data_IF_547479948794
#
_entry.id   IF_547479948794
#
_cell.length_a   1.000
_cell.length_b   1.000
_cell.length_c   1.000
_cell.angle_alpha   90.00
_cell.angle_beta   90.00
_cell.angle_gamma   90.00
#
_symmetry.space_group_name_H-M   'P 1'
#
loop_
_entity.id
_entity.type
_entity.pdbx_description
1 polymer ?
#
# COMPACT_ATOMS: atom_id res chain seq x y z
N UNK A 1 -11.71 88.40 34.11
CA UNK A 1 -10.30 88.75 34.34
C UNK A 1 -9.37 87.61 34.21
N UNK A 2 -8.55 86.53 34.03
CA UNK A 2 -7.63 87.38 33.25
C UNK A 2 -6.43 85.96 32.80
N UNK A 3 -6.28 85.98 31.51
CA UNK A 3 -5.27 84.83 30.38
C UNK A 3 -4.05 84.66 31.51
N UNK A 4 -3.44 83.77 31.62
CA UNK A 4 -1.68 83.59 30.93
C UNK A 4 -1.68 81.92 31.42
N UNK A 5 -1.02 81.23 30.08
CA UNK A 5 0.17 80.66 29.80
C UNK A 5 1.28 79.72 30.63
N UNK A 6 1.60 79.06 29.70
CA UNK A 6 2.71 78.26 29.47
C UNK A 6 3.21 76.85 30.86
N UNK A 7 3.67 75.62 30.27
CA UNK A 7 4.60 74.74 29.41
C UNK A 7 4.67 73.68 29.65
N UNK A 8 4.55 72.95 28.24
CA UNK A 8 5.80 71.92 27.80
C UNK A 8 6.08 70.73 28.60
N UNK A 9 6.15 69.69 28.22
CA UNK A 9 7.37 68.69 27.82
C UNK A 9 6.99 67.44 27.22
N UNK A 10 7.46 66.86 26.02
CA UNK A 10 7.55 65.71 25.46
C UNK A 10 8.84 64.98 25.59
N UNK A 11 9.00 63.82 25.73
CA UNK A 11 10.00 62.96 25.61
C UNK A 11 9.35 61.32 25.21
N UNK A 12 9.14 60.91 24.04
CA UNK A 12 10.28 60.53 23.29
C UNK A 12 11.13 59.51 23.80
N UNK A 13 10.92 58.58 23.81
CA UNK A 13 12.56 57.74 24.10
C UNK A 13 12.76 56.92 22.68
N UNK A 14 13.71 57.13 22.41
CA UNK A 14 13.99 56.83 21.02
C UNK A 14 14.76 55.53 21.44
N UNK A 15 14.22 54.00 20.58
CA UNK A 15 14.85 53.04 20.49
C UNK A 15 15.83 52.85 19.27
N UNK A 16 17.11 53.38 19.51
CA UNK A 16 18.61 53.59 18.70
C UNK A 16 18.65 52.16 18.40
N UNK A 17 18.31 51.77 16.78
CA UNK A 17 18.79 50.64 16.15
C UNK A 17 19.74 50.82 15.82
N UNK A 18 21.11 50.01 16.23
CA UNK A 18 22.22 50.09 15.79
C UNK A 18 22.27 49.04 14.22
N UNK A 19 22.46 50.03 13.36
CA UNK A 19 23.24 49.16 12.27
C UNK A 19 24.14 48.67 12.32
N UNK A 20 24.20 47.37 12.75
CA UNK A 20 25.28 46.39 12.18
C UNK A 20 25.34 45.51 11.15
N UNK A 21 26.33 45.96 10.60
CA UNK A 21 27.01 46.04 9.03
C UNK A 21 27.01 43.94 9.11
N UNK A 22 26.07 43.50 8.60
CA UNK A 22 25.99 41.90 8.18
C UNK A 22 26.91 41.57 7.03
N UNK A 23 27.97 41.32 7.97
CA UNK A 23 29.38 40.80 7.14
C UNK A 23 28.75 39.35 6.04
N UNK A 24 29.35 39.34 4.88
CA UNK A 24 29.60 38.35 4.26
C UNK A 24 30.91 37.55 4.46
N UNK A 25 30.62 36.23 4.98
CA UNK A 25 31.51 35.41 4.85
C UNK A 25 30.80 33.97 4.30
N UNK A 26 31.78 33.37 3.19
CA UNK A 26 31.07 32.40 2.46
C UNK A 26 31.30 31.12 3.55
N UNK A 27 30.34 30.48 3.23
CA UNK A 27 30.34 28.85 3.58
C UNK A 27 29.54 28.05 2.34
N UNK A 28 29.92 27.77 1.36
CA UNK A 28 29.42 26.95 0.34
C UNK A 28 29.11 25.65 0.89
N UNK A 29 27.69 24.97 0.85
CA UNK A 29 27.94 23.71 0.51
C UNK A 29 26.32 23.78 -0.25
N UNK A 30 26.42 23.15 -1.23
CA UNK A 30 25.35 22.34 -2.08
C UNK A 30 24.04 22.98 -2.89
N UNK A 31 24.61 23.13 -4.27
CA UNK A 31 23.16 23.33 -4.94
C UNK A 31 22.78 22.31 -5.65
N UNK A 32 21.17 21.82 -5.19
CA UNK A 32 20.08 21.50 -5.96
C UNK A 32 19.33 23.01 -6.36
N UNK A 33 19.38 23.21 -7.73
CA UNK A 33 19.05 23.95 -8.47
C UNK A 33 17.36 23.48 -8.77
N UNK A 34 16.74 24.53 -7.80
CA UNK A 34 15.09 24.38 -8.55
C UNK A 34 14.91 26.01 -8.47
N UNK A 35 14.54 26.42 -9.81
CA UNK A 35 14.12 28.18 -9.73
C UNK A 35 12.76 28.29 -9.04
N UNK A 36 13.08 27.97 -7.89
CA UNK A 36 12.10 28.37 -7.06
C UNK A 36 12.65 28.52 -5.59
N UNK A 37 12.42 29.94 -4.99
CA UNK A 37 12.95 30.73 -4.00
C UNK A 37 12.51 29.57 -2.49
N UNK A 38 13.20 28.64 -1.67
CA UNK A 38 13.09 27.91 -0.68
C UNK A 38 12.19 28.99 0.12
N UNK A 39 11.15 27.99 0.74
CA UNK A 39 10.57 28.60 2.38
C UNK A 39 11.18 29.69 2.97
N UNK A 40 13.03 28.77 3.06
CA UNK A 40 13.75 29.44 4.55
C UNK A 40 13.81 30.49 3.86
N UNK A 41 14.61 30.74 2.17
CA UNK A 41 14.90 32.00 1.54
C UNK A 41 13.94 33.04 1.74
N UNK A 42 12.46 32.55 1.24
CA UNK A 42 11.54 33.75 1.03
C UNK A 42 11.10 34.28 2.69
N UNK A 43 11.70 33.61 4.20
CA UNK A 43 11.77 33.88 5.48
C UNK A 43 13.31 34.67 5.60
N UNK A 44 14.00 34.86 4.69
CA UNK A 44 15.58 35.36 4.63
C UNK A 44 16.36 33.99 6.20
N UNK A 45 15.93 32.90 6.29
CA UNK A 45 16.42 32.21 7.29
C UNK A 45 17.17 31.07 6.49
N UNK A 46 18.22 30.74 7.61
CA UNK A 46 18.75 29.09 7.50
C UNK A 46 17.81 27.74 7.91
N UNK A 47 17.79 26.83 6.82
CA UNK A 47 17.31 25.85 6.79
C UNK A 47 16.88 25.02 8.69
N UNK A 48 18.55 25.10 8.95
CA UNK A 48 19.06 24.84 10.17
C UNK A 48 18.29 25.52 11.43
N UNK A 49 17.47 26.61 11.59
CA UNK A 49 16.90 27.97 11.94
C UNK A 49 16.15 26.82 13.42
N UNK A 50 16.22 27.23 14.69
CA UNK A 50 15.12 26.83 15.82
C UNK A 50 13.62 27.36 15.10
N UNK A 51 13.10 26.71 15.93
CA UNK A 51 11.05 26.85 15.49
C UNK A 51 11.19 28.32 15.78
N UNK A 52 11.49 29.04 17.26
CA UNK A 52 11.75 30.09 17.74
C UNK A 52 12.12 30.92 17.19
N UNK A 53 13.15 31.32 16.09
CA UNK A 53 13.61 31.84 15.34
C UNK A 53 13.03 32.25 14.20
N UNK A 54 12.51 31.20 13.26
CA UNK A 54 11.35 31.15 12.80
C UNK A 54 9.76 31.71 12.51
N UNK A 55 9.66 31.84 13.66
CA UNK A 55 8.69 33.04 14.36
C UNK A 55 8.49 34.38 14.91
N UNK A 56 9.97 34.38 15.14
CA UNK A 56 10.64 35.93 15.17
C UNK A 56 10.72 36.69 13.97
N UNK A 57 11.38 35.56 13.08
CA UNK A 57 11.53 36.45 11.51
C UNK A 57 10.42 36.00 11.00
N UNK A 58 9.64 36.15 10.96
CA UNK A 58 7.68 36.33 10.66
C UNK A 58 7.45 37.03 11.28
N UNK A 59 7.55 37.68 12.57
CA UNK A 59 7.40 38.63 13.12
C UNK A 59 7.70 39.81 12.66
N UNK A 60 9.06 39.90 12.57
CA UNK A 60 9.67 41.24 11.46
C UNK A 60 9.57 41.38 10.53
N UNK A 61 9.20 40.15 9.94
CA UNK A 61 8.37 40.68 8.29
C UNK A 61 7.45 40.96 8.05
N UNK A 62 6.14 40.50 8.77
CA UNK A 62 5.13 40.96 8.82
C UNK A 62 4.51 42.09 9.36
N UNK A 63 5.91 42.72 10.32
CA UNK A 63 5.58 43.93 10.65
C UNK A 63 5.88 45.18 9.43
N UNK A 64 6.98 44.42 8.76
CA UNK A 64 7.80 44.90 7.59
C UNK A 64 6.11 44.65 6.22
N UNK A 65 6.10 44.32 6.23
CA UNK A 65 5.01 44.20 5.46
C UNK A 65 3.73 43.92 5.43
N UNK A 66 3.05 44.69 6.85
CA UNK A 66 1.57 44.93 7.01
C UNK A 66 1.31 46.29 6.13
N UNK A 67 -0.07 45.14 5.44
CA UNK A 67 -0.95 46.36 4.26
C UNK A 67 -1.10 47.52 5.10
N UNK A 68 -1.20 47.88 6.35
CA UNK A 68 -1.82 49.51 7.30
C UNK A 68 -0.57 50.06 6.90
N UNK A 69 0.91 49.66 6.99
CA UNK A 69 1.87 50.48 6.84
C UNK A 69 2.73 50.45 5.44
N UNK A 70 2.16 49.73 4.37
CA UNK A 70 2.31 50.09 3.17
C UNK A 70 1.41 49.65 2.60
N UNK A 71 0.45 50.70 2.28
CA UNK A 71 -1.03 50.70 1.47
C UNK A 71 -0.84 50.45 -0.04
N UNK A 72 0.65 49.85 -0.79
CA UNK A 72 0.58 49.29 -2.23
C UNK A 72 -0.39 47.77 -2.33
N UNK A 73 -0.47 47.56 -3.87
CA UNK A 73 -1.08 46.58 -4.18
C UNK A 73 -0.21 45.21 -3.47
N UNK A 74 1.21 45.74 -3.73
CA UNK A 74 1.96 44.31 -3.70
C UNK A 74 2.17 43.70 -2.76
N UNK A 75 1.76 44.75 -1.23
CA UNK A 75 2.01 44.80 0.29
C UNK A 75 1.11 43.41 0.58
N UNK A 76 -0.31 43.27 0.20
CA UNK A 76 -0.87 42.32 0.25
C UNK A 76 -0.92 41.28 -0.46
N UNK A 77 -0.24 40.79 -1.31
CA UNK A 77 0.22 39.89 -2.00
C UNK A 77 1.48 38.81 -1.32
N UNK A 78 2.64 39.96 -1.29
CA UNK A 78 3.04 39.53 -0.07
C UNK A 78 3.62 39.49 1.10
N UNK A 79 2.30 39.52 1.77
CA UNK A 79 1.68 39.23 2.79
C UNK A 79 1.37 38.07 3.01
N UNK A 80 -0.12 37.76 1.84
CA UNK A 80 -0.53 36.10 1.66
C UNK A 80 0.73 35.50 1.63
N UNK A 81 1.82 35.41 0.44
CA UNK A 81 2.93 34.61 0.72
C UNK A 81 3.69 34.13 1.99
N UNK A 82 4.07 35.18 2.60
CA UNK A 82 4.26 35.36 3.94
C UNK A 82 3.69 34.64 4.97
N UNK A 83 1.98 34.72 4.74
CA UNK A 83 0.96 33.90 5.51
C UNK A 83 1.51 32.01 5.27
N UNK A 84 1.21 31.81 4.23
CA UNK A 84 1.88 30.50 3.35
C UNK A 84 2.87 29.94 4.15
N UNK A 85 4.38 30.71 4.14
CA UNK A 85 5.01 30.27 4.31
C UNK A 85 5.01 29.38 5.85
N UNK A 86 4.56 30.69 6.71
CA UNK A 86 4.58 30.33 8.19
C UNK A 86 3.62 29.03 8.69
N UNK A 87 2.69 28.90 7.28
CA UNK A 87 1.63 27.75 7.31
C UNK A 87 2.86 26.12 7.61
N UNK A 88 3.44 26.71 7.32
CA UNK A 88 4.45 25.45 6.67
C UNK A 88 5.42 25.44 7.66
N UNK A 89 6.43 26.36 8.08
CA UNK A 89 7.42 26.63 8.31
C UNK A 89 7.46 26.40 9.87
N UNK A 90 5.66 26.71 10.11
CA UNK A 90 5.83 27.31 11.88
C UNK A 90 4.91 25.86 12.13
N UNK A 91 4.86 24.67 11.90
CA UNK A 91 3.99 23.14 12.20
C UNK A 91 5.40 22.29 11.92
N UNK A 92 6.19 21.42 13.35
CA UNK A 92 7.35 21.20 13.25
C UNK A 92 6.79 19.58 12.37
N UNK A 93 5.57 19.36 12.33
CA UNK A 93 5.69 17.59 11.51
C UNK A 93 5.34 18.52 10.21
N UNK A 94 4.93 19.79 9.66
CA UNK A 94 4.88 20.09 8.06
C UNK A 94 6.41 20.35 7.67
N UNK A 95 7.19 21.06 8.70
CA UNK A 95 8.76 21.61 8.37
C UNK A 95 9.37 20.22 8.26
N UNK A 96 9.18 19.28 9.32
CA UNK A 96 9.47 18.00 8.46
C UNK A 96 9.12 17.53 6.91
N UNK A 97 7.81 17.48 7.36
CA UNK A 97 7.56 16.93 5.60
C UNK A 97 8.22 17.69 4.12
N UNK A 98 8.21 19.14 4.68
CA UNK A 98 8.79 20.01 3.18
C UNK A 98 10.08 19.84 3.73
N UNK A 99 10.54 19.38 4.41
CA UNK A 99 12.25 19.32 4.76
C UNK A 99 12.66 17.66 3.67
N UNK A 100 11.72 16.97 3.92
CA UNK A 100 11.92 15.91 2.90
C UNK A 100 11.15 15.97 1.58
N UNK A 101 9.79 16.68 1.22
CA UNK A 101 9.17 16.20 0.40
C UNK A 101 9.79 17.37 -0.85
N UNK A 102 10.10 18.72 -0.12
CA UNK A 102 10.09 19.67 -1.04
C UNK A 102 8.69 20.61 -1.36
N UNK A 103 7.87 19.75 -1.16
CA UNK A 103 6.68 20.26 -2.06
C UNK A 103 5.67 21.42 -1.03
N UNK A 104 5.56 22.21 -1.32
CA UNK A 104 4.66 23.73 -1.36
C UNK A 104 2.92 24.01 -0.96
N UNK A 105 2.58 23.00 -1.88
CA UNK A 105 0.95 23.42 -2.00
C UNK A 105 0.47 22.40 -1.20
N UNK A 106 -0.65 23.22 -0.46
CA UNK A 106 -1.76 22.22 0.05
C UNK A 106 -2.68 21.21 -1.04
N UNK A 107 -2.79 22.12 -1.85
CA UNK A 107 -3.23 21.07 -3.18
C UNK A 107 -2.47 19.80 -3.58
N UNK A 108 -0.82 19.82 -3.29
CA UNK A 108 -0.18 18.80 -3.90
C UNK A 108 -0.07 17.82 -2.74
N UNK A 109 -0.73 18.36 -1.65
CA UNK A 109 -0.31 17.22 -0.42
C UNK A 109 -2.01 16.61 -0.53
N UNK A 110 -2.97 16.95 -1.67
CA UNK A 110 -4.31 15.72 -1.65
C UNK A 110 -3.64 14.45 -2.14
N UNK A 111 -2.90 14.24 -2.80
CA UNK A 111 -2.50 12.43 -2.93
C UNK A 111 -1.37 12.53 -2.17
N UNK A 112 -1.08 12.83 -1.28
CA UNK A 112 0.15 12.19 -0.25
C UNK A 112 -0.14 11.81 1.27
N UNK A 113 -1.38 12.42 1.35
CA UNK A 113 -2.12 12.89 2.60
C UNK A 113 -2.84 11.44 2.96
N UNK A 114 -3.89 10.43 1.72
CA UNK A 114 -4.05 9.10 1.53
C UNK A 114 -2.97 7.69 1.78
N UNK A 115 -1.52 8.47 1.60
CA UNK A 115 -0.15 7.36 1.78
C UNK A 115 0.13 7.45 3.11
N UNK A 116 0.04 8.69 3.96
CA UNK A 116 0.48 9.14 5.29
C UNK A 116 -0.57 8.42 6.08
N UNK A 117 -1.78 8.74 5.80
CA UNK A 117 -2.85 8.02 7.04
C UNK A 117 -2.95 6.51 6.74
N UNK A 118 -2.60 6.01 5.52
CA UNK A 118 -2.25 4.43 5.81
C UNK A 118 -1.56 4.48 6.59
N UNK A 119 -0.24 5.40 6.60
CA UNK A 119 1.02 4.50 7.27
C UNK A 119 0.93 4.87 8.69
N UNK A 120 0.21 5.84 9.06
CA UNK A 120 -0.34 6.26 10.06
C UNK A 120 -1.21 4.96 10.74
N UNK A 121 -2.66 4.80 9.85
CA UNK A 121 -3.40 3.91 10.94
C UNK A 121 -2.62 2.22 10.79
N UNK A 122 -1.51 2.01 9.64
CA UNK A 122 -0.43 0.88 9.73
C UNK A 122 0.16 0.77 11.51
N UNK A 123 0.84 2.01 11.51
CA UNK A 123 1.45 2.25 13.11
C UNK A 123 0.71 1.96 14.26
N UNK A 124 -0.58 2.59 14.22
CA UNK A 124 -1.61 2.78 15.39
C UNK A 124 -1.75 0.93 15.62
N UNK A 125 -2.47 0.18 14.38
CA UNK A 125 -2.82 -1.13 14.31
C UNK A 125 -1.61 -1.92 14.16
N UNK A 126 -1.70 -2.97 15.35
CA UNK A 126 -0.72 -4.51 14.61
C UNK A 126 -1.34 -4.94 13.12
N UNK A 127 0.02 -5.30 12.83
CA UNK A 127 -0.26 -5.76 11.77
C UNK A 127 -0.79 -6.95 11.55
N UNK A 128 -1.88 -7.35 11.16
CA UNK A 128 -2.49 -8.72 11.07
C UNK A 128 -1.69 -9.86 10.65
N UNK A 129 -1.04 -10.74 11.00
CA UNK A 129 -0.34 -11.93 10.50
C UNK A 129 -1.19 -13.18 10.45
N UNK A 130 -1.10 -13.89 9.11
CA UNK A 130 -1.66 -15.48 9.18
C UNK A 130 -1.89 -16.04 10.31
N UNK A 131 -0.88 -16.29 10.95
CA UNK A 131 -1.06 -16.66 12.77
C UNK A 131 -1.65 -16.21 13.55
N UNK A 132 -2.08 -15.06 13.16
CA UNK A 132 -2.82 -14.53 14.32
C UNK A 132 -4.45 -14.53 13.69
N UNK A 133 -4.63 -14.82 12.37
CA UNK A 133 -6.01 -15.54 12.15
C UNK A 133 -6.31 -16.97 12.07
N UNK A 134 -5.09 -17.57 12.22
CA UNK A 134 -4.88 -19.15 13.00
C UNK A 134 -5.55 -19.02 14.46
N UNK A 135 -4.68 -18.43 15.16
CA UNK A 135 -4.89 -18.38 16.46
C UNK A 135 -6.57 -17.85 16.96
N UNK A 136 -7.13 -16.51 16.45
CA UNK A 136 -8.26 -16.36 16.31
C UNK A 136 -9.12 -17.38 16.11
N UNK A 137 -9.18 -17.99 14.87
CA UNK A 137 -10.51 -19.10 14.45
C UNK A 137 -9.91 -20.53 15.17
N UNK A 138 -8.67 -20.61 15.92
CA UNK A 138 -8.53 -21.53 16.95
C UNK A 138 -9.32 -21.33 18.14
N UNK A 139 -9.23 -20.35 18.42
CA UNK A 139 -10.02 -20.17 20.28
C UNK A 139 -11.46 -19.49 20.10
N UNK A 140 -11.61 -19.01 18.47
CA UNK A 140 -13.64 -18.67 17.96
C UNK A 140 -14.57 -19.85 17.82
N UNK A 141 -13.58 -20.64 17.49
CA UNK A 141 -14.38 -21.98 17.00
C UNK A 141 -14.35 -22.27 18.59
N UNK A 142 -15.97 -23.00 18.61
CA UNK A 142 -16.41 -24.14 19.87
C UNK A 142 -16.23 -23.33 20.75
N UNK A 143 -16.50 -21.76 21.14
CA UNK A 143 -16.72 -21.10 21.82
C UNK A 143 -17.92 -20.61 22.65
N UNK A 144 -17.65 -20.19 23.68
CA UNK A 144 -19.07 -19.27 24.17
C UNK A 144 -19.35 -18.34 23.14
N UNK A 145 -18.34 -17.39 22.63
CA UNK A 145 -18.21 -16.21 22.19
C UNK A 145 -19.47 -16.37 20.72
N UNK A 146 -19.00 -17.60 20.13
CA UNK A 146 -19.50 -18.23 18.92
C UNK A 146 -20.79 -18.80 19.30
N UNK A 147 -21.28 -19.46 20.18
CA UNK A 147 -22.71 -20.26 20.63
C UNK A 147 -23.36 -18.46 20.71
N UNK A 148 -23.23 -17.14 21.58
CA UNK A 148 -23.40 -15.90 21.35
C UNK A 148 -23.98 -15.66 19.64
N UNK A 149 -22.95 -15.09 19.45
CA UNK A 149 -22.92 -14.69 17.95
C UNK A 149 -23.81 -15.50 17.20
N UNK A 150 -24.01 -17.05 17.29
CA UNK A 150 -24.53 -17.99 16.40
C UNK A 150 -26.16 -17.50 16.36
N UNK A 151 -26.64 -17.38 18.06
CA UNK A 151 -27.87 -16.98 18.54
C UNK A 151 -28.58 -15.81 17.77
N UNK A 152 -27.41 -14.78 18.26
CA UNK A 152 -27.86 -13.89 17.57
C UNK A 152 -28.19 -12.84 16.32
N UNK A 153 -26.96 -13.84 15.48
CA UNK A 153 -27.59 -14.06 14.14
C UNK A 153 -28.57 -14.69 13.46
N UNK A 154 -28.75 -16.07 14.38
CA UNK A 154 -30.21 -16.43 13.83
C UNK A 154 -31.65 -15.83 13.87
N UNK A 155 -31.52 -15.29 15.03
CA UNK A 155 -32.61 -14.10 15.68
C UNK A 155 -32.71 -12.86 14.22
N UNK A 156 -31.72 -12.34 14.27
CA UNK A 156 -31.41 -10.98 12.97
C UNK A 156 -32.13 -11.49 11.81
N UNK A 157 -31.56 -12.90 11.40
CA UNK A 157 -31.84 -13.66 9.71
C UNK A 157 -33.23 -14.14 9.98
N UNK A 158 -33.98 -14.38 11.09
CA UNK A 158 -35.10 -15.44 11.27
C UNK A 158 -34.95 -16.79 10.90
N UNK A 159 -33.66 -17.46 11.21
CA UNK A 159 -33.25 -18.81 11.35
C UNK A 159 -33.19 -18.99 9.27
N UNK A 160 -32.99 -18.31 9.03
CA UNK A 160 -32.26 -18.31 7.31
C UNK A 160 -30.97 -18.57 7.29
N UNK A 161 -30.90 -19.94 7.62
CA UNK A 161 -29.11 -20.23 7.56
C UNK A 161 -27.93 -19.96 6.09
N UNK A 162 -28.54 -19.89 5.16
CA UNK A 162 -27.69 -19.31 4.29
C UNK A 162 -27.69 -17.90 3.86
N UNK A 163 -28.55 -17.15 4.85
CA UNK A 163 -28.16 -15.63 5.38
C UNK A 163 -27.01 -15.94 6.37
N UNK A 164 -26.91 -15.88 7.68
CA UNK A 164 -26.31 -16.55 8.62
C UNK A 164 -25.42 -16.96 8.09
N UNK A 165 -24.74 -17.67 7.64
CA UNK A 165 -23.55 -18.66 7.04
C UNK A 165 -22.61 -17.51 6.03
N UNK A 166 -23.45 -16.07 5.65
CA UNK A 166 -22.64 -15.15 4.60
C UNK A 166 -21.97 -14.20 5.51
N UNK A 167 -22.64 -13.98 7.36
CA UNK A 167 -22.69 -13.08 7.89
C UNK A 167 -21.58 -13.61 9.36
N UNK A 168 -21.64 -14.89 9.71
CA UNK A 168 -21.00 -16.00 10.64
C UNK A 168 -19.77 -15.83 10.54
N UNK A 169 -18.71 -15.34 11.74
CA UNK A 169 -17.34 -15.02 11.19
C UNK A 169 -16.86 -16.75 11.45
N UNK A 170 -15.86 -16.98 11.03
CA UNK A 170 -14.80 -17.97 10.30
C UNK A 170 -16.42 -19.43 9.94
N UNK A 171 -17.02 -19.07 9.39
CA UNK A 171 -17.78 -20.39 9.24
C UNK A 171 -17.71 -20.94 7.79
N UNK A 172 -18.34 -21.93 7.52
CA UNK A 172 -18.04 -22.82 6.20
C UNK A 172 -18.93 -23.51 6.02
N UNK A 173 -20.45 -23.28 5.07
CA UNK A 173 -21.57 -24.43 5.40
C UNK A 173 -21.13 -25.67 5.06
N UNK A 174 -19.95 -25.99 4.60
CA UNK A 174 -19.55 -27.65 4.15
C UNK A 174 -18.94 -28.32 5.74
N UNK A 175 -18.59 -27.46 6.11
CA UNK A 175 -17.78 -27.99 8.03
C UNK A 175 -18.97 -28.24 8.66
N UNK A 176 -19.56 -26.68 9.01
CA UNK A 176 -19.77 -26.24 10.03
C UNK A 176 -21.34 -26.55 10.36
N UNK A 177 -22.38 -27.17 9.13
CA UNK A 177 -23.57 -26.96 9.33
C UNK A 177 -24.11 -28.02 10.07
N UNK A 178 -23.45 -29.06 10.55
CA UNK A 178 -23.96 -30.16 11.19
C UNK A 178 -23.87 -29.51 12.58
N UNK A 179 -22.33 -28.67 13.23
CA UNK A 179 -21.54 -28.50 14.41
C UNK A 179 -22.96 -27.59 14.55
N UNK A 180 -23.06 -26.50 13.70
CA UNK A 180 -24.21 -25.10 14.04
C UNK A 180 -25.75 -25.76 14.06
N UNK A 181 -25.88 -26.70 13.70
CA UNK A 181 -27.63 -27.43 13.99
C UNK A 181 -27.53 -27.90 15.37
N UNK A 182 -26.00 -28.74 15.94
CA UNK A 182 -26.23 -29.46 17.67
C UNK A 182 -26.39 -28.17 18.43
N UNK A 183 -25.34 -27.16 18.32
CA UNK A 183 -25.61 -25.45 18.94
C UNK A 183 -26.90 -24.51 19.00
N UNK A 184 -27.68 -24.81 17.89
CA UNK A 184 -28.89 -24.21 17.67
C UNK A 184 -29.88 -25.33 18.17
N UNK A 185 -29.54 -26.39 18.18
CA UNK A 185 -30.86 -27.55 18.50
C UNK A 185 -30.83 -27.46 20.02
N UNK A 186 -29.71 -27.50 20.94
CA UNK A 186 -29.36 -27.20 22.19
C UNK A 186 -30.08 -26.08 22.77
N UNK A 187 -29.63 -24.89 22.05
CA UNK A 187 -30.62 -23.30 22.32
C UNK A 187 -31.87 -23.35 22.50
N UNK A 188 -32.84 -24.34 21.35
CA UNK A 188 -34.04 -24.40 21.18
C UNK A 188 -34.81 -25.30 22.23
N UNK A 189 -33.80 -26.17 22.66
CA UNK A 189 -34.35 -27.29 23.85
C UNK A 189 -34.27 -26.47 24.95
N UNK A 190 -33.23 -25.54 25.30
CA UNK A 190 -32.86 -24.69 26.53
C UNK A 190 -34.54 -23.42 26.48
N UNK A 191 -34.68 -23.02 25.25
CA UNK A 191 -35.53 -22.61 25.56
C UNK A 191 -35.32 -21.13 24.96
N UNK A 192 -34.15 -21.09 24.68
CA UNK A 192 -33.29 -19.78 24.67
C UNK A 192 -33.94 -19.01 23.39
N UNK A 193 -33.75 -19.70 22.61
CA UNK A 193 -34.14 -19.96 21.15
C UNK A 193 -35.70 -20.44 20.00
N UNK A 194 -35.99 -19.67 19.90
CA UNK A 194 -37.98 -19.93 18.78
C UNK A 194 -37.42 -20.69 18.13
N UNK A 195 -37.98 -21.88 17.30
CA UNK A 195 -37.62 -22.61 15.87
C UNK A 195 -38.19 -21.80 15.17
N UNK A 196 -37.65 -21.68 13.66
CA UNK A 196 -38.39 -21.15 12.76
C UNK A 196 -38.87 -22.36 11.64
N UNK A 197 -39.53 -22.11 10.96
CA UNK A 197 -40.08 -23.21 9.68
C UNK A 197 -38.80 -22.94 8.73
N UNK A 198 -38.16 -21.81 8.31
CA UNK A 198 -37.11 -22.19 7.22
C UNK A 198 -35.96 -22.94 8.28
N UNK A 199 -35.23 -22.85 9.46
CA UNK A 199 -34.57 -23.74 9.95
C UNK A 199 -35.29 -24.71 10.22
N UNK A 200 -35.99 -25.51 10.40
CA UNK A 200 -36.35 -26.80 10.35
C UNK A 200 -36.36 -27.37 8.59
N UNK A 201 -36.75 -26.47 7.77
CA UNK A 201 -36.25 -27.48 6.87
C UNK A 201 -35.11 -27.18 6.46
N UNK A 202 -34.04 -26.47 6.55
CA UNK A 202 -32.54 -26.67 6.37
C UNK A 202 -32.27 -27.57 7.53
N UNK A 203 -32.57 -28.06 8.57
CA UNK A 203 -32.04 -28.97 9.69
C UNK A 203 -32.46 -30.39 9.24
N UNK A 204 -33.61 -30.75 8.52
CA UNK A 204 -33.48 -31.80 7.95
C UNK A 204 -32.85 -32.27 6.48
N UNK A 205 -32.45 -31.62 5.99
CA UNK A 205 -31.79 -30.91 4.69
C UNK A 205 -30.11 -31.42 5.43
N UNK A 206 -29.44 -30.94 6.14
CA UNK A 206 -28.22 -30.86 6.64
C UNK A 206 -28.22 -32.73 7.64
N UNK A 207 -29.55 -33.34 7.97
CA UNK A 207 -29.34 -34.55 8.76
C UNK A 207 -29.54 -35.46 7.26
N UNK A 208 -29.41 -35.04 6.05
CA UNK A 208 -29.44 -36.01 5.22
C UNK A 208 -28.01 -35.91 4.20
N UNK A 209 -27.31 -35.12 4.80
CA UNK A 209 -25.92 -34.84 4.19
C UNK A 209 -24.80 -35.52 5.79
N UNK A 210 -23.73 -36.39 5.28
CA UNK A 210 -22.70 -37.05 6.10
C UNK A 210 -22.20 -36.00 6.50
N UNK A 211 -21.88 -36.43 8.07
CA UNK A 211 -21.33 -35.70 9.24
C UNK A 211 -19.75 -34.74 8.45
N UNK A 212 -18.95 -34.04 8.13
CA UNK A 212 -17.36 -33.80 7.99
C UNK A 212 -16.68 -34.72 8.83
N UNK A 213 -15.82 -35.06 7.99
CA UNK A 213 -14.50 -36.30 9.15
C UNK A 213 -13.61 -35.35 10.21
N UNK A 214 -13.72 -34.35 10.22
CA UNK A 214 -12.48 -33.14 11.36
C UNK A 214 -13.65 -32.05 11.31
N UNK A 215 -14.69 -31.38 12.28
CA UNK A 215 -15.51 -30.39 12.15
C UNK A 215 -14.72 -29.33 12.52
N UNK A 216 -13.34 -29.52 13.29
CA UNK A 216 -12.81 -28.23 14.01
C UNK A 216 -11.52 -27.51 13.13
N UNK A 217 -10.82 -28.83 12.67
CA UNK A 217 -9.62 -28.32 11.70
C UNK A 217 -10.10 -28.19 10.24
N UNK A 218 -10.06 -26.51 9.29
CA UNK A 218 -10.00 -26.91 7.93
C UNK A 218 -8.83 -26.81 7.65
N UNK A 219 -8.74 -28.08 6.72
CA UNK A 219 -7.75 -28.55 6.18
C UNK A 219 -6.55 -27.49 5.58
N UNK A 220 -5.68 -27.00 6.08
CA UNK A 220 -4.90 -25.74 5.41
C UNK A 220 -4.50 -26.57 3.78
N UNK A 221 -4.69 -25.06 3.21
CA UNK A 221 -4.77 -24.88 1.67
C UNK A 221 -3.54 -25.43 1.60
N UNK A 222 -3.08 -26.95 1.03
CA UNK A 222 -1.61 -27.08 0.66
C UNK A 222 -1.32 -25.77 -0.02
N UNK A 223 -0.36 -25.25 0.37
CA UNK A 223 -0.02 -23.76 -0.52
C UNK A 223 0.28 -24.62 -1.66
N UNK A 224 -0.25 -24.55 -2.93
CA UNK A 224 0.10 -25.72 -4.09
C UNK A 224 1.09 -25.12 -4.24
N UNK A 225 2.49 -25.96 -4.23
CA UNK A 225 3.87 -25.61 -4.61
C UNK A 225 4.23 -24.77 -5.80
N UNK A 226 4.41 -23.59 -5.58
CA UNK A 226 4.74 -22.90 -6.75
C UNK A 226 6.14 -23.57 -7.32
N UNK A 227 6.99 -24.10 -6.24
CA UNK A 227 8.17 -24.69 -5.83
C UNK A 227 7.94 -25.84 -6.96
N UNK A 228 6.55 -26.89 -7.10
CA UNK A 228 6.59 -27.84 -8.57
C UNK A 228 6.63 -27.53 -9.40
N UNK A 229 5.98 -26.47 -9.91
CA UNK A 229 6.21 -26.13 -11.55
C UNK A 229 7.23 -25.77 -11.69
N UNK A 230 8.42 -25.18 -10.76
CA UNK A 230 9.67 -24.80 -11.95
C UNK A 230 10.23 -26.30 -11.44
N UNK A 231 10.28 -27.10 -10.36
CA UNK A 231 10.75 -28.22 -10.74
C UNK A 231 9.95 -29.51 -11.68
N UNK A 232 8.84 -29.18 -11.86
CA UNK A 232 8.68 -30.40 -13.31
C UNK A 232 8.55 -29.58 -14.54
N UNK A 233 9.00 -28.26 -14.76
CA UNK A 233 9.52 -27.98 -15.93
C UNK A 233 10.93 -28.56 -16.07
N UNK A 234 12.01 -28.09 -15.34
CA UNK A 234 13.03 -28.42 -15.00
C UNK A 234 13.09 -30.38 -15.01
N UNK A 235 12.42 -31.06 -14.43
CA UNK A 235 12.03 -32.43 -15.09
C UNK A 235 11.86 -32.76 -16.35
N UNK A 236 11.14 -32.20 -16.93
CA UNK A 236 10.40 -32.08 -17.92
C UNK A 236 11.63 -32.16 -19.51
N UNK A 237 12.47 -30.51 -19.08
CA UNK A 237 13.89 -30.58 -19.82
C UNK A 237 14.43 -31.17 -19.74
N UNK A 238 15.14 -31.77 -18.43
CA UNK A 238 16.46 -33.05 -18.52
C UNK A 238 15.38 -34.73 -18.91
N UNK A 239 14.65 -34.51 -18.90
CA UNK A 239 13.65 -35.65 -19.30
C UNK A 239 13.98 -35.80 -21.28
N UNK A 240 13.19 -34.40 -21.77
CA UNK A 240 13.79 -34.06 -22.99
C UNK A 240 15.18 -34.32 -23.72
N UNK A 241 16.03 -33.52 -22.71
CA UNK A 241 17.64 -33.57 -23.22
C UNK A 241 18.27 -35.04 -23.33
N UNK A 242 18.02 -35.85 -22.39
CA UNK A 242 18.18 -37.74 -22.46
C UNK A 242 17.51 -37.84 -23.39
N UNK A 243 16.21 -37.81 -23.81
CA UNK A 243 15.97 -38.39 -24.98
C UNK A 243 16.51 -37.86 -26.07
N UNK A 244 17.04 -36.76 -26.74
CA UNK A 244 17.76 -35.74 -27.27
C UNK A 244 19.08 -36.73 -27.65
N UNK A 245 20.00 -36.84 -26.30
CA UNK A 245 21.16 -37.45 -26.46
C UNK A 245 21.01 -38.80 -26.78
N UNK A 246 20.31 -39.76 -26.10
CA UNK A 246 20.29 -41.45 -26.86
C UNK A 246 19.62 -40.99 -27.94
N UNK A 247 18.76 -40.24 -28.95
CA UNK A 247 18.31 -40.47 -29.78
C UNK A 247 20.22 -39.44 -31.04
N UNK A 248 20.93 -38.84 -30.53
CA UNK A 248 21.91 -38.58 -30.98
C UNK A 248 23.05 -39.51 -30.88
N UNK A 249 23.36 -40.33 -29.74
CA UNK A 249 24.10 -41.22 -29.99
C UNK A 249 23.70 -42.70 -30.56
N UNK A 250 22.32 -42.96 -31.08
CA UNK A 250 21.84 -43.80 -31.39
C UNK A 250 21.79 -43.27 -33.31
N UNK A 251 22.15 -41.57 -33.73
CA UNK A 251 21.98 -41.27 -35.09
C UNK A 251 23.67 -41.31 -35.27
N UNK A 252 24.77 -41.50 -34.21
CA UNK A 252 26.33 -41.72 -34.51
C UNK A 252 26.30 -42.51 -34.43
N UNK A 253 25.99 -43.68 -33.98
CA UNK A 253 26.26 -44.95 -33.94
C UNK A 253 25.91 -45.41 -35.25
N UNK A 254 24.84 -45.49 -35.57
CA UNK A 254 24.31 -45.22 -36.99
C UNK A 254 25.02 -44.79 -38.26
N UNK A 255 25.65 -43.51 -38.36
CA UNK A 255 26.43 -42.70 -39.46
C UNK A 255 27.72 -42.17 -38.82
N UNK A 256 27.89 -41.97 -37.56
CA UNK A 256 29.50 -42.03 -37.62
C UNK A 256 30.46 -42.52 -37.45
N UNK A 257 29.77 -44.14 -37.59
CA UNK A 257 30.90 -45.10 -37.67
C UNK A 257 31.54 -45.42 -38.42
N UNK A 258 31.53 -44.49 -39.86
CA UNK A 258 32.33 -44.88 -41.17
C UNK A 258 33.15 -43.66 -41.46
N UNK A 259 33.76 -43.54 -42.36
CA UNK A 259 34.63 -42.83 -43.07
C UNK A 259 33.47 -42.04 -44.17
N UNK A 260 32.99 -41.49 -43.81
CA UNK A 260 31.94 -40.56 -45.13
C UNK A 260 32.72 -39.71 -46.18
N UNK A 261 33.75 -39.96 -46.77
CA UNK A 261 34.07 -38.95 -47.67
C UNK A 261 33.14 -38.02 -48.17
N UNK A 262 33.34 -36.94 -48.01
CA UNK A 262 32.43 -35.37 -48.16
C UNK A 262 32.03 -36.00 -49.95
N UNK A 263 30.55 -36.10 -49.89
CA UNK A 263 30.26 -36.33 -51.62
C UNK A 263 30.68 -35.70 -52.33
N UNK A 264 31.13 -35.84 -53.54
CA UNK A 264 31.88 -34.90 -54.44
C UNK A 264 30.48 -34.23 -55.32
N UNK A 265 30.92 -32.71 -55.28
CA UNK A 265 30.42 -31.39 -55.96
C UNK A 265 29.97 -31.79 -56.91
N UNK A 266 29.67 -32.75 -57.33
CA UNK A 266 28.44 -33.68 -58.72
C UNK A 266 27.51 -34.27 -58.17
N UNK A 267 27.55 -35.10 -57.21
CA UNK A 267 26.45 -35.44 -56.35
C UNK A 267 25.74 -34.60 -55.50
N UNK A 268 26.63 -33.80 -54.79
CA UNK A 268 26.23 -32.56 -54.25
C UNK A 268 25.02 -31.26 -54.63
N UNK A 269 25.36 -31.11 -56.41
CA UNK A 269 24.44 -30.37 -57.37
C UNK A 269 23.19 -31.41 -57.71
N UNK A 270 23.73 -32.44 -58.17
CA UNK A 270 22.51 -33.76 -58.34
C UNK A 270 21.38 -33.58 -57.45
N UNK A 271 21.76 -33.43 -55.83
CA UNK A 271 20.65 -33.45 -55.00
C UNK A 271 20.17 -32.04 -54.55
N UNK A 272 20.90 -30.92 -54.66
CA UNK A 272 19.90 -30.04 -54.96
C UNK A 272 19.15 -29.74 -55.97
N UNK A 273 19.64 -30.31 -57.43
CA UNK A 273 18.26 -30.18 -58.63
C UNK A 273 17.12 -31.34 -58.63
N UNK A 274 17.55 -32.20 -57.54
CA UNK A 274 16.47 -33.73 -56.87
C UNK A 274 15.09 -32.37 -55.91
N UNK A 275 15.84 -31.88 -55.13
CA UNK A 275 15.36 -30.92 -54.23
C UNK A 275 14.57 -29.99 -54.70
N UNK A 276 14.72 -28.55 -56.22
CA UNK A 276 14.07 -27.95 -56.37
C UNK A 276 13.30 -28.61 -57.27
N UNK A 277 13.43 -29.77 -58.37
CA UNK A 277 12.30 -29.97 -58.75
C UNK A 277 11.06 -31.05 -58.23
N UNK A 278 11.66 -31.07 -56.87
CA UNK A 278 10.23 -31.17 -55.82
C UNK A 278 9.92 -30.39 -55.40
N UNK A 279 10.29 -28.84 -55.61
CA UNK A 279 9.53 -28.12 -55.09
C UNK A 279 8.71 -27.30 -55.67
N UNK A 280 9.39 -27.59 -57.63
CA UNK A 280 8.87 -26.97 -58.83
C UNK A 280 7.49 -27.86 -58.45
N UNK A 281 7.20 -28.98 -58.93
CA UNK A 281 6.45 -30.38 -58.46
C UNK A 281 5.13 -29.81 -57.23
N UNK A 282 5.86 -29.00 -56.78
CA UNK A 282 4.66 -28.98 -55.21
C UNK A 282 3.82 -27.25 -55.06
N UNK A 283 4.40 -26.74 -56.03
CA UNK A 283 3.81 -25.34 -56.61
C UNK A 283 2.87 -25.58 -57.81
N UNK A 284 2.79 -26.51 -58.71
CA UNK A 284 1.70 -26.56 -59.29
C UNK A 284 0.27 -27.18 -59.00
#
# INVERSE_FOLDING_TARGET
MVRTKKSTVTSEEDIEIEDEEFDQNQHSNNASSSTQKTLYEILGVERTVSHQEIRKAYHKLALRLHPDKNPGEDAKEKFQQLQKVISILGDEEKRALYDQTGCVDDADLAGDVAQNLKEFFQSLYKKVTEADIEEFEANYRGSESEKTDLIHLFEKCKGNMSRLFCEMLCSDPKLDSHRFKDILDEAISEGELKSTKAYVKWANQVAKTKPPTSPLKRKKKSKGKSDDLYAMIAQKQTERKGKIDSLLSSLENKYGGGAISEPSEEEFEAAQRRLESKKKSKRK
#
